data_IF_211229653573
#
_entry.id   IF_211229653573
#
_cell.length_a   1.000
_cell.length_b   1.000
_cell.length_c   1.000
_cell.angle_alpha   90.00
_cell.angle_beta   90.00
_cell.angle_gamma   90.00
#
_symmetry.space_group_name_H-M   'P 1'
#
loop_
_entity.id
_entity.type
_entity.pdbx_description
1 polymer ?
#
# COMPACT_ATOMS: atom_id res chain seq x y z
N UNK A 1 -4.48 14.12 -47.11
CA UNK A 1 -2.91 13.77 -46.14
C UNK A 1 -1.62 12.88 -46.77
N UNK A 2 -2.39 11.65 -47.64
CA UNK A 2 -0.96 11.14 -48.26
C UNK A 2 -0.35 11.98 -48.84
N UNK A 3 -0.69 12.39 -49.98
CA UNK A 3 0.46 13.62 -50.66
C UNK A 3 1.38 14.89 -49.53
N UNK A 4 0.87 15.51 -48.69
CA UNK A 4 1.12 16.01 -47.91
C UNK A 4 2.72 15.10 -47.29
N UNK A 5 2.30 14.31 -46.65
CA UNK A 5 2.95 13.17 -46.11
C UNK A 5 4.54 13.27 -46.78
N UNK A 6 4.08 12.67 -48.08
CA UNK A 6 4.62 12.53 -49.23
C UNK A 6 5.90 13.46 -49.37
N UNK A 7 5.23 14.33 -50.00
CA UNK A 7 5.89 15.83 -50.04
C UNK A 7 7.23 15.82 -48.79
N UNK A 8 6.92 16.22 -47.47
CA UNK A 8 7.52 16.01 -46.41
C UNK A 8 8.40 15.27 -46.17
N UNK A 9 8.28 13.89 -46.00
CA UNK A 9 9.13 12.93 -46.42
C UNK A 9 10.10 12.97 -47.90
N UNK A 10 9.42 13.38 -49.06
CA UNK A 10 10.62 13.50 -50.26
C UNK A 10 11.52 14.32 -49.37
N UNK A 11 10.62 15.77 -49.07
CA UNK A 11 11.85 16.71 -48.80
C UNK A 11 13.05 16.84 -47.94
N UNK A 12 12.29 15.86 -46.12
CA UNK A 12 13.20 15.45 -45.82
C UNK A 12 14.42 14.62 -46.34
N UNK A 13 14.01 13.87 -47.37
CA UNK A 13 15.23 12.68 -47.72
C UNK A 13 16.61 13.50 -48.88
N UNK A 14 15.77 14.48 -49.44
CA UNK A 14 16.58 15.62 -50.15
C UNK A 14 17.62 16.38 -49.00
N UNK A 15 17.06 17.15 -48.22
CA UNK A 15 17.65 17.55 -46.91
C UNK A 15 19.10 16.60 -46.48
N UNK A 16 18.87 15.26 -46.56
CA UNK A 16 19.79 14.12 -45.80
C UNK A 16 20.74 13.68 -46.71
N UNK A 17 20.34 14.01 -48.22
CA UNK A 17 20.98 13.22 -49.59
C UNK A 17 20.65 11.82 -49.34
N UNK A 18 19.52 11.31 -49.21
CA UNK A 18 19.16 10.20 -49.38
C UNK A 18 18.13 9.81 -50.48
N UNK A 19 18.46 9.20 -51.56
CA UNK A 19 17.87 8.66 -52.26
C UNK A 19 17.01 7.31 -52.15
N UNK A 20 16.06 7.03 -52.02
CA UNK A 20 15.21 6.10 -51.83
C UNK A 20 14.14 5.68 -52.86
N UNK A 21 14.03 4.62 -53.07
CA UNK A 21 13.54 4.18 -54.30
C UNK A 21 12.34 4.02 -53.79
N UNK A 22 11.56 3.93 -55.12
CA UNK A 22 9.94 4.94 -55.12
C UNK A 22 9.01 3.18 -54.02
N UNK A 23 9.61 2.25 -54.28
CA UNK A 23 8.49 1.32 -53.73
C UNK A 23 9.29 1.20 -52.20
N UNK A 24 10.30 1.52 -51.65
CA UNK A 24 10.66 1.72 -50.63
C UNK A 24 9.71 2.70 -49.40
N UNK A 25 10.03 4.29 -50.41
CA UNK A 25 8.90 5.10 -49.97
C UNK A 25 7.44 4.95 -49.95
N UNK A 26 7.16 4.38 -50.50
CA UNK A 26 5.42 3.90 -50.65
C UNK A 26 5.12 2.85 -49.10
N UNK A 27 6.09 1.61 -49.01
CA UNK A 27 6.37 1.27 -47.98
C UNK A 27 6.34 1.94 -46.85
N UNK A 28 7.20 2.69 -46.71
CA UNK A 28 7.57 3.69 -45.21
C UNK A 28 6.28 4.76 -44.90
N UNK A 29 5.25 5.48 -46.28
CA UNK A 29 4.17 5.97 -45.98
C UNK A 29 3.05 5.32 -45.37
N UNK A 30 3.17 3.99 -46.01
CA UNK A 30 1.98 2.97 -45.87
C UNK A 30 2.08 2.58 -43.99
N UNK A 31 3.39 2.43 -43.74
CA UNK A 31 3.76 2.33 -42.65
C UNK A 31 3.37 3.49 -41.48
N UNK A 32 4.26 4.62 -41.78
CA UNK A 32 3.49 5.66 -41.14
C UNK A 32 2.42 6.28 -41.18
N UNK A 33 1.38 5.65 -42.18
CA UNK A 33 0.11 6.09 -42.04
C UNK A 33 -0.97 4.94 -41.29
N UNK A 34 -0.31 3.62 -40.96
CA UNK A 34 -0.81 2.71 -40.34
C UNK A 34 -0.57 3.34 -38.78
N UNK A 35 0.18 4.06 -38.91
CA UNK A 35 1.07 4.50 -37.21
C UNK A 35 0.56 5.37 -36.95
N UNK A 36 0.09 6.46 -37.50
CA UNK A 36 -1.26 7.35 -37.61
C UNK A 36 -2.42 7.51 -37.23
N UNK A 37 -3.02 6.16 -37.54
CA UNK A 37 -4.34 5.72 -37.77
C UNK A 37 -4.51 4.82 -36.75
N UNK A 38 -3.22 3.79 -36.13
CA UNK A 38 -3.42 3.35 -35.14
C UNK A 38 -3.31 4.87 -33.40
N UNK A 39 -2.70 5.74 -33.95
CA UNK A 39 -2.50 6.92 -32.58
C UNK A 39 -3.47 7.28 -32.88
N UNK A 40 -4.76 7.75 -33.95
CA UNK A 40 -5.85 8.63 -34.14
C UNK A 40 -6.61 7.68 -33.21
N UNK A 41 -6.89 6.39 -33.49
CA UNK A 41 -7.82 5.27 -33.09
C UNK A 41 -7.73 5.59 -31.57
N UNK A 42 -6.24 5.16 -30.99
CA UNK A 42 -5.81 5.15 -29.73
C UNK A 42 -6.33 6.38 -28.91
N UNK A 43 -6.13 7.40 -29.37
CA UNK A 43 -6.79 8.69 -28.79
C UNK A 43 -8.08 8.77 -28.37
N UNK A 44 -9.07 8.15 -29.73
CA UNK A 44 -10.45 8.18 -29.56
C UNK A 44 -10.92 6.81 -28.59
N UNK A 45 -10.17 5.86 -27.84
CA UNK A 45 -10.81 4.93 -26.75
C UNK A 45 -11.50 5.63 -25.80
N UNK A 46 -12.42 5.18 -25.33
CA UNK A 46 -12.91 5.55 -24.11
C UNK A 46 -12.10 4.89 -22.78
N UNK A 47 -12.82 5.42 -21.63
CA UNK A 47 -11.66 5.41 -21.11
C UNK A 47 -12.79 4.14 -20.32
N UNK A 48 -14.10 3.90 -20.59
CA UNK A 48 -14.54 3.03 -19.76
C UNK A 48 -13.88 1.45 -20.43
N UNK A 49 -13.46 1.89 -21.78
CA UNK A 49 -12.85 0.38 -22.20
C UNK A 49 -11.76 0.17 -21.63
N UNK A 50 -11.10 1.11 -21.14
CA UNK A 50 -10.08 0.93 -20.50
C UNK A 50 -9.90 0.07 -19.23
N UNK A 51 -10.78 0.83 -18.74
CA UNK A 51 -11.50 0.58 -17.19
C UNK A 51 -11.98 -1.27 -16.99
N UNK A 52 -12.88 -1.64 -17.93
CA UNK A 52 -12.82 -3.14 -18.06
C UNK A 52 -11.35 -3.95 -18.48
N UNK A 53 -10.61 -3.24 -19.63
CA UNK A 53 -9.00 -3.85 -20.03
C UNK A 53 -8.29 -4.04 -18.05
N UNK A 54 -8.47 -2.90 -17.35
CA UNK A 54 -7.85 -3.07 -15.98
C UNK A 54 -7.89 -3.85 -14.87
N UNK A 55 -9.37 -3.98 -15.41
CA UNK A 55 -10.11 -5.35 -14.16
C UNK A 55 -9.76 -6.72 -14.58
N UNK A 56 -9.33 -7.03 -16.00
CA UNK A 56 -9.00 -8.18 -16.42
C UNK A 56 -7.54 -8.52 -15.31
N UNK A 57 -7.14 -7.54 -15.55
CA UNK A 57 -5.54 -7.56 -15.02
C UNK A 57 -5.48 -8.06 -13.03
N UNK A 58 -6.25 -7.65 -12.66
CA UNK A 58 -6.58 -8.39 -11.45
C UNK A 58 -6.05 -6.86 -10.50
N UNK A 59 -7.33 -6.21 -10.19
CA UNK A 59 -6.96 -5.39 -9.06
C UNK A 59 -7.32 -5.59 -7.59
N UNK A 60 -6.51 -5.03 -6.67
CA UNK A 60 -6.54 -5.34 -5.00
C UNK A 60 -8.14 -4.60 -4.46
N UNK A 61 -8.78 -5.03 -3.85
CA UNK A 61 -10.13 -4.43 -3.44
C UNK A 61 -9.90 -3.33 -3.34
N UNK A 62 -8.71 -2.40 -2.75
CA UNK A 62 -8.69 -0.68 -2.53
C UNK A 62 -8.70 -0.63 -3.77
N UNK A 63 -7.96 -0.85 -5.17
CA UNK A 63 -8.09 -0.32 -6.39
C UNK A 63 -9.30 -0.22 -7.09
N UNK A 64 -10.17 -1.50 -6.62
CA UNK A 64 -11.44 -1.66 -7.34
C UNK A 64 -12.29 -0.61 -6.64
N UNK A 65 -11.81 -0.50 -4.92
CA UNK A 65 -12.79 0.97 -4.65
C UNK A 65 -12.74 2.29 -5.07
N UNK A 66 -10.91 2.76 -5.22
CA UNK A 66 -10.77 3.94 -5.78
C UNK A 66 -10.86 3.62 -6.81
N UNK A 67 -10.89 3.07 -7.84
CA UNK A 67 -11.46 3.11 -9.36
C UNK A 67 -13.07 2.79 -9.74
N UNK A 68 -13.84 2.98 -8.78
CA UNK A 68 -15.19 2.57 -8.71
C UNK A 68 -15.41 4.69 -8.11
N UNK A 69 -14.79 4.66 -7.24
CA UNK A 69 -15.49 5.87 -6.56
C UNK A 69 -15.13 7.29 -6.59
N UNK A 70 -13.93 7.17 -7.18
CA UNK A 70 -13.03 8.56 -7.59
C UNK A 70 -12.39 8.96 -9.13
N UNK A 71 -12.65 7.34 -9.64
CA UNK A 71 -11.75 7.56 -11.14
C UNK A 71 -13.07 7.13 -12.20
N UNK A 72 -13.79 6.25 -12.07
CA UNK A 72 -14.66 6.55 -13.30
C UNK A 72 -15.89 7.55 -12.98
N UNK A 73 -16.10 7.76 -12.19
CA UNK A 73 -16.90 8.87 -11.71
C UNK A 73 -16.70 10.27 -12.86
N UNK A 74 -15.60 10.96 -13.12
CA UNK A 74 -14.91 11.66 -13.76
C UNK A 74 -14.27 11.21 -15.12
N UNK A 75 -13.68 10.26 -15.27
CA UNK A 75 -13.23 9.97 -16.49
C UNK A 75 -13.81 8.98 -16.91
N UNK A 76 -14.67 8.08 -17.05
CA UNK A 76 -15.25 7.21 -17.66
C UNK A 76 -15.56 7.02 -18.69
N UNK A 77 -16.32 8.57 -18.45
CA UNK A 77 -16.95 8.62 -20.08
C UNK A 77 -16.30 9.08 -21.12
N UNK A 78 -15.23 9.77 -20.74
CA UNK A 78 -14.05 10.20 -21.26
C UNK A 78 -13.34 9.81 -22.83
N UNK A 79 -12.88 10.34 -23.78
CA UNK A 79 -12.07 9.57 -24.25
C UNK A 79 -10.48 9.64 -23.73
N UNK A 80 -9.78 9.13 -23.91
CA UNK A 80 -8.25 9.06 -23.81
C UNK A 80 -7.81 10.22 -23.60
N UNK A 81 -7.83 10.95 -24.76
CA UNK A 81 -7.04 12.32 -25.31
C UNK A 81 -7.54 13.08 -24.27
N UNK A 82 -9.03 13.09 -23.99
CA UNK A 82 -10.05 14.14 -22.97
C UNK A 82 -9.37 14.08 -21.68
N UNK A 83 -9.05 12.57 -21.26
CA UNK A 83 -8.80 12.44 -19.76
C UNK A 83 -6.97 12.54 -19.64
N UNK A 84 -5.91 12.24 -20.64
CA UNK A 84 -4.97 12.99 -20.88
C UNK A 84 -4.82 14.14 -20.56
N UNK A 85 -5.66 15.16 -20.76
CA UNK A 85 -6.15 16.85 -20.71
C UNK A 85 -6.31 17.05 -19.22
N UNK A 86 -7.45 16.39 -18.78
CA UNK A 86 -7.81 16.45 -17.73
C UNK A 86 -7.40 15.73 -16.38
N UNK A 87 -5.97 15.31 -16.81
CA UNK A 87 -5.52 14.41 -15.71
C UNK A 87 -4.77 15.35 -14.50
N UNK A 88 -3.84 16.46 -15.37
CA UNK A 88 -3.42 17.43 -14.55
C UNK A 88 -4.43 18.29 -13.65
N UNK A 89 -5.31 18.61 -14.10
CA UNK A 89 -5.99 19.18 -13.24
C UNK A 89 -6.55 18.37 -11.91
N UNK A 90 -7.47 17.21 -12.33
CA UNK A 90 -7.51 16.57 -11.60
C UNK A 90 -6.15 15.99 -10.30
N UNK A 91 -4.96 15.55 -10.98
CA UNK A 91 -3.93 15.72 -10.16
C UNK A 91 -3.64 17.16 -9.19
N UNK A 92 -3.78 18.15 -9.96
CA UNK A 92 -3.31 18.89 -8.79
C UNK A 92 -4.78 19.06 -7.62
N UNK A 93 -6.15 18.85 -8.04
CA UNK A 93 -6.46 18.63 -6.95
C UNK A 93 -6.87 17.49 -5.92
N UNK A 94 -6.40 16.61 -5.95
CA UNK A 94 -6.25 14.98 -5.61
C UNK A 94 -5.26 15.67 -4.18
N UNK A 95 -3.98 16.42 -5.57
CA UNK A 95 -3.13 17.27 -3.84
C UNK A 95 -3.24 17.85 -3.08
N UNK A 96 -4.14 18.72 -3.33
CA UNK A 96 -4.47 20.14 -2.59
C UNK A 96 -5.65 19.33 -1.21
N UNK A 97 -6.29 18.60 -2.06
CA UNK A 97 -8.01 17.52 -0.86
C UNK A 97 -7.22 17.20 -0.07
N UNK A 98 -6.30 15.91 -0.54
CA UNK A 98 -5.76 14.39 -0.12
C UNK A 98 -4.35 14.55 0.88
N UNK A 99 -4.57 13.68 1.78
CA UNK A 99 -2.95 12.62 2.17
C UNK A 99 -2.71 12.60 0.95
N UNK A 100 -1.05 12.67 1.21
CA UNK A 100 -0.20 12.28 0.31
C UNK A 100 -0.52 11.10 0.19
N UNK A 101 0.12 9.75 0.82
CA UNK A 101 -0.70 8.67 1.02
C UNK A 101 -1.83 7.78 -0.06
N UNK A 102 -2.94 8.36 0.55
CA UNK A 102 -3.96 8.41 -0.44
C UNK A 102 -4.13 8.88 -1.83
N UNK A 103 -3.95 10.38 -2.35
CA UNK A 103 -3.76 10.40 -3.29
C UNK A 103 -2.82 10.42 -4.36
N UNK A 104 -1.59 9.42 -4.01
CA UNK A 104 -0.86 8.68 -4.75
C UNK A 104 -1.17 7.75 -5.35
N UNK A 105 -1.44 7.18 -4.26
CA UNK A 105 -1.99 5.91 -4.89
C UNK A 105 -3.33 6.22 -6.02
N UNK A 106 -4.32 6.94 -6.06
CA UNK A 106 -5.42 7.16 -6.82
C UNK A 106 -4.74 7.54 -8.08
N UNK A 107 -3.68 8.52 -8.09
CA UNK A 107 -2.96 8.96 -9.01
C UNK A 107 -2.16 8.41 -10.05
N UNK A 108 -1.59 7.06 -9.25
CA UNK A 108 -0.74 6.00 -10.02
C UNK A 108 -2.03 5.04 -10.37
N UNK A 109 -3.26 4.64 -10.17
CA UNK A 109 -3.80 3.95 -10.47
C UNK A 109 -4.75 4.59 -11.54
N UNK A 110 -5.19 5.60 -11.83
CA UNK A 110 -5.19 6.78 -13.02
C UNK A 110 -4.24 6.40 -13.43
N UNK A 111 -3.06 7.26 -13.44
CA UNK A 111 -1.43 6.41 -14.63
C UNK A 111 -1.66 5.17 -15.12
N UNK A 112 -1.42 4.10 -14.31
CA UNK A 112 -1.75 3.13 -15.11
C UNK A 112 -2.79 2.53 -15.76
N UNK A 113 -3.73 3.55 -15.79
CA UNK A 113 -5.00 3.38 -16.69
C UNK A 113 -4.92 4.06 -18.42
N UNK A 114 -4.41 4.92 -17.76
CA UNK A 114 -4.40 5.99 -19.02
C UNK A 114 -2.90 5.04 -19.71
N UNK A 115 -2.33 4.64 -19.03
CA UNK A 115 -0.95 4.15 -19.65
C UNK A 115 -1.61 2.84 -20.11
N UNK A 116 -2.49 1.77 -20.59
CA UNK A 116 -3.03 0.97 -21.43
C UNK A 116 -3.91 1.70 -22.38
N UNK A 117 -3.91 2.82 -22.49
CA UNK A 117 -4.26 3.29 -24.04
C UNK A 117 -3.18 4.07 -24.62
N UNK A 118 -2.12 4.41 -23.73
CA UNK A 118 -0.57 5.66 -24.00
C UNK A 118 0.26 5.00 -23.09
N UNK A 119 0.88 4.38 -23.20
CA UNK A 119 2.37 3.96 -22.72
C UNK A 119 3.30 5.11 -22.42
N UNK A 120 3.11 5.87 -22.91
CA UNK A 120 4.26 6.93 -23.27
C UNK A 120 3.76 8.46 -21.61
N UNK A 121 2.20 7.79 -21.33
CA UNK A 121 1.85 8.99 -20.55
C UNK A 121 2.86 8.77 -18.97
N UNK A 122 2.92 9.99 -18.55
CA UNK A 122 3.45 10.34 -17.29
C UNK A 122 2.74 11.13 -16.24
N UNK A 123 2.30 10.54 -15.26
CA UNK A 123 2.11 11.24 -14.59
C UNK A 123 2.32 12.59 -14.23
N UNK A 124 1.52 13.46 -14.44
CA UNK A 124 1.64 15.28 -13.48
C UNK A 124 2.67 15.32 -12.70
N UNK A 125 4.10 15.81 -12.06
CA UNK A 125 4.08 16.28 -10.91
C UNK A 125 3.75 17.16 -9.79
N UNK A 126 3.05 16.13 -9.01
CA UNK A 126 2.38 17.42 -7.89
C UNK A 126 3.07 17.70 -6.57
N UNK A 127 2.68 18.61 -5.96
CA UNK A 127 3.61 18.96 -4.09
C UNK A 127 1.90 18.72 -3.46
N UNK A 128 1.72 17.62 -3.46
CA UNK A 128 0.74 17.29 -1.87
C UNK A 128 1.44 18.24 -0.87
N UNK A 129 0.16 18.96 -0.36
CA UNK A 129 0.37 19.70 1.33
C UNK A 129 0.71 18.48 2.17
N UNK A 130 1.67 18.58 2.61
CA UNK A 130 2.35 18.09 3.45
C UNK A 130 1.30 18.34 4.89
N UNK A 131 0.11 17.13 5.42
CA UNK A 131 -0.38 17.48 6.52
C UNK A 131 0.20 16.81 8.07
N UNK A 132 1.77 17.99 7.94
CA UNK A 132 2.63 18.29 9.14
C UNK A 132 2.67 16.68 9.84
N UNK A 133 3.49 16.19 10.34
CA UNK A 133 3.31 14.65 10.77
C UNK A 133 2.35 14.85 12.41
N UNK A 134 1.12 14.43 12.23
CA UNK A 134 0.30 14.56 13.19
C UNK A 134 0.81 13.26 13.91
N UNK A 135 1.81 13.08 13.97
CA UNK A 135 2.30 12.15 15.49
C UNK A 135 2.36 12.87 16.86
N UNK A 136 1.01 12.96 17.38
CA UNK A 136 1.09 13.44 18.67
C UNK A 136 2.68 12.85 19.21
N UNK A 137 3.86 12.88 19.41
CA UNK A 137 4.37 12.57 20.30
C UNK A 137 4.41 13.02 21.70
N UNK A 138 3.38 13.43 21.91
CA UNK A 138 2.50 13.40 23.24
C UNK A 138 1.64 12.54 23.82
N UNK A 139 1.37 11.65 23.00
CA UNK A 139 0.52 10.45 23.75
C UNK A 139 1.04 9.10 23.18
N UNK A 140 1.92 9.06 23.36
CA UNK A 140 2.37 7.35 24.11
C UNK A 140 1.17 6.83 25.62
N UNK A 141 0.59 6.21 25.93
CA UNK A 141 0.28 5.08 26.69
C UNK A 141 1.38 5.03 27.54
N UNK A 142 1.57 4.70 28.85
CA UNK A 142 2.13 3.62 29.49
C UNK A 142 1.60 1.89 29.39
N UNK A 143 2.45 1.05 29.63
CA UNK A 143 1.68 0.04 29.43
C UNK A 143 1.00 -0.64 30.05
N UNK A 144 0.99 -0.27 31.44
CA UNK A 144 -0.10 -0.55 32.17
C UNK A 144 -1.26 -0.07 32.23
N UNK A 145 -1.59 1.41 31.51
CA UNK A 145 -2.92 1.33 31.08
C UNK A 145 -3.19 0.99 29.79
N UNK A 146 -2.15 0.77 29.16
CA UNK A 146 -2.63 -0.22 27.71
C UNK A 146 -3.22 -1.99 28.69
N UNK A 147 -2.67 -2.17 29.22
CA UNK A 147 -3.03 -3.45 30.06
C UNK A 147 -4.31 -3.37 30.45
N UNK A 148 -4.25 -2.01 31.58
CA UNK A 148 -5.61 -2.13 32.15
C UNK A 148 -6.87 -1.76 30.83
N UNK A 149 -6.86 -1.38 29.73
CA UNK A 149 -7.80 -1.29 28.91
C UNK A 149 -8.11 -2.63 28.12
N UNK A 150 -6.84 -3.53 28.05
CA UNK A 150 -7.26 -4.39 27.10
C UNK A 150 -7.98 -5.17 27.93
N UNK A 151 -7.49 -5.56 29.14
CA UNK A 151 -8.25 -5.98 30.24
C UNK A 151 -9.66 -6.19 30.26
N UNK A 152 -10.33 -4.53 30.08
CA UNK A 152 -11.43 -4.04 31.14
C UNK A 152 -12.22 -3.74 30.34
N UNK A 153 -11.82 -3.52 28.78
CA UNK A 153 -12.52 -2.53 27.51
C UNK A 153 -12.61 -3.79 26.62
N UNK A 154 -11.60 -4.11 26.02
CA UNK A 154 -11.08 -4.92 25.19
C UNK A 154 -12.15 -6.58 24.85
N UNK A 155 -12.74 -6.49 23.85
CA UNK A 155 -13.86 -8.36 23.94
C UNK A 155 -12.73 -9.11 24.29
N UNK A 156 -12.84 -10.06 24.94
CA UNK A 156 -12.30 -11.07 25.76
C UNK A 156 -11.63 -12.29 24.03
N UNK A 157 -11.72 -12.38 23.11
CA UNK A 157 -11.08 -13.15 22.72
C UNK A 157 -9.79 -12.45 22.00
N UNK A 158 -9.91 -10.92 21.70
CA UNK A 158 -9.27 -9.75 21.40
C UNK A 158 -7.91 -9.60 22.05
N UNK A 159 -8.11 -10.05 23.41
CA UNK A 159 -7.50 -10.00 24.57
C UNK A 159 -5.47 -10.44 24.85
N UNK A 160 -5.44 -11.39 24.48
CA UNK A 160 -4.38 -11.85 24.04
C UNK A 160 -3.62 -12.01 22.65
N UNK A 161 -4.07 -11.68 21.53
CA UNK A 161 -3.75 -11.04 20.22
C UNK A 161 -2.98 -9.61 20.70
N UNK A 162 -3.93 -8.92 21.41
CA UNK A 162 -3.69 -7.34 22.08
C UNK A 162 -2.19 -7.39 22.73
N UNK A 163 -2.11 -8.24 23.57
CA UNK A 163 -1.02 -8.70 24.36
C UNK A 163 0.06 -9.19 23.88
N UNK A 164 -0.29 -10.06 22.88
CA UNK A 164 0.84 -10.57 21.88
C UNK A 164 1.57 -9.28 21.16
N UNK A 165 0.59 -8.10 20.58
CA UNK A 165 1.32 -7.26 19.87
C UNK A 165 2.20 -6.48 20.46
N UNK A 166 1.70 -6.10 21.68
CA UNK A 166 2.45 -5.30 22.85
C UNK A 166 3.82 -6.06 23.31
N UNK A 167 3.92 -6.81 23.55
CA UNK A 167 5.37 -7.46 23.77
C UNK A 167 6.25 -7.78 23.17
N UNK A 168 5.60 -8.23 21.53
CA UNK A 168 6.10 -8.39 20.48
C UNK A 168 6.47 -7.48 19.58
N UNK A 169 5.41 -6.81 19.45
CA UNK A 169 5.90 -5.30 18.33
C UNK A 169 5.71 -6.21 17.13
N UNK A 170 5.17 -7.04 17.08
CA UNK A 170 4.58 -8.25 15.93
C UNK A 170 3.07 -7.39 14.75
N UNK A 171 3.62 -7.64 13.71
CA UNK A 171 2.05 -6.81 12.60
C UNK A 171 1.02 -7.82 12.83
N UNK A 172 -0.04 -7.42 13.08
CA UNK A 172 -1.65 -7.95 13.32
C UNK A 172 -1.62 -9.11 12.58
N UNK A 173 -1.01 -8.91 10.97
CA UNK A 173 -1.30 -10.23 10.05
C UNK A 173 -0.55 -11.07 10.64
N UNK A 174 0.81 -10.98 11.02
CA UNK A 174 1.70 -12.36 11.39
C UNK A 174 1.05 -12.63 12.58
N UNK A 175 0.34 -11.91 13.76
CA UNK A 175 0.07 -12.42 14.67
C UNK A 175 -1.50 -13.74 14.58
N UNK A 176 -1.78 -12.93 13.94
CA UNK A 176 -3.78 -13.90 13.93
C UNK A 176 -2.90 -15.11 12.20
N UNK A 177 -1.96 -14.94 12.28
CA UNK A 177 -1.21 -16.19 11.20
C UNK A 177 -0.51 -16.93 12.06
N UNK A 178 -0.12 -16.74 13.33
CA UNK A 178 0.24 -17.61 13.99
C UNK A 178 -0.03 -19.07 14.33
N UNK A 179 0.93 -20.13 14.18
CA UNK A 179 0.61 -21.80 14.23
C UNK A 179 1.01 -22.01 15.64
N UNK A 180 0.59 -23.06 16.22
CA UNK A 180 1.68 -23.74 17.45
C UNK A 180 3.20 -24.07 17.20
N UNK A 181 3.26 -24.30 15.97
CA UNK A 181 5.05 -24.96 15.87
C UNK A 181 5.70 -23.36 15.61
N UNK A 182 5.00 -21.98 15.39
CA UNK A 182 5.94 -20.98 14.86
C UNK A 182 6.52 -20.94 16.79
N UNK A 183 5.61 -21.25 17.96
CA UNK A 183 5.92 -20.93 19.22
C UNK A 183 6.97 -21.70 20.10
N UNK A 184 8.36 -22.11 19.82
CA UNK A 184 8.92 -22.69 21.04
C UNK A 184 9.06 -21.47 22.59
N UNK A 185 8.40 -22.34 23.20
CA UNK A 185 8.60 -21.63 24.47
C UNK A 185 9.71 -22.38 25.89
N UNK A 186 10.28 -23.70 24.88
CA UNK A 186 12.00 -24.27 25.34
C UNK A 186 12.72 -22.98 25.24
N UNK A 187 12.88 -22.88 23.55
CA UNK A 187 13.69 -21.93 23.35
C UNK A 187 13.91 -20.74 23.26
N UNK A 188 12.33 -20.29 24.08
CA UNK A 188 11.83 -19.03 24.34
C UNK A 188 11.80 -18.09 23.08
N UNK A 189 11.27 -18.53 22.15
CA UNK A 189 10.80 -17.96 20.51
C UNK A 189 10.09 -18.64 19.49
N UNK A 190 9.87 -16.96 19.05
CA UNK A 190 8.35 -16.66 17.84
C UNK A 190 9.15 -16.87 17.01
N UNK A 191 9.01 -17.62 16.26
CA UNK A 191 9.28 -17.67 14.61
C UNK A 191 8.37 -17.80 13.73
N UNK A 192 8.51 -16.72 12.48
CA UNK A 192 7.73 -16.56 11.52
C UNK A 192 8.26 -15.78 10.08
N UNK A 193 7.40 -15.97 8.92
CA UNK A 193 7.85 -15.44 7.81
C UNK A 193 6.98 -13.97 7.57
N UNK A 194 7.33 -13.01 7.45
CA UNK A 194 6.78 -11.56 7.39
C UNK A 194 5.95 -11.96 5.59
N UNK A 195 4.84 -11.60 5.78
CA UNK A 195 4.06 -11.64 4.76
C UNK A 195 4.16 -11.02 3.45
N UNK A 196 4.68 -10.06 3.59
CA UNK A 196 4.88 -8.86 2.48
C UNK A 196 6.12 -8.84 2.14
N UNK A 197 7.01 -9.52 2.26
CA UNK A 197 8.58 -9.33 1.62
C UNK A 197 8.97 -10.63 2.57
N UNK A 198 8.62 -12.05 2.17
CA UNK A 198 9.71 -13.56 2.60
C UNK A 198 10.44 -13.83 3.25
N UNK A 199 10.41 -13.15 4.70
CA UNK A 199 11.44 -13.05 5.13
C UNK A 199 11.09 -14.00 6.60
N UNK A 200 12.13 -14.58 6.92
CA UNK A 200 12.16 -15.25 7.99
C UNK A 200 12.16 -14.34 9.22
N UNK A 201 11.64 -14.29 10.68
CA UNK A 201 11.76 -13.47 11.29
C UNK A 201 12.10 -14.59 13.10
N UNK A 202 12.73 -14.38 13.62
CA UNK A 202 12.79 -14.64 15.51
C UNK A 202 12.77 -13.17 16.45
N UNK A 203 11.79 -13.88 17.37
CA UNK A 203 11.08 -12.68 18.31
C UNK A 203 11.39 -13.49 19.74
N UNK A 204 12.04 -12.99 20.67
CA UNK A 204 12.36 -13.72 21.57
C UNK A 204 11.14 -13.23 22.75
N UNK A 205 11.05 -14.52 23.75
CA UNK A 205 9.72 -14.78 24.67
C UNK A 205 10.38 -14.50 25.79
N UNK A 206 9.45 -13.35 26.31
CA UNK A 206 9.63 -12.43 27.46
C UNK A 206 9.20 -13.19 28.81
N UNK A 207 9.15 -13.01 29.77
CA UNK A 207 8.61 -13.37 30.98
C UNK A 207 7.56 -13.55 31.12
N UNK A 208 6.57 -11.65 30.60
CA UNK A 208 5.58 -11.71 30.70
C UNK A 208 5.10 -11.92 29.42
N UNK A 209 5.58 -12.20 28.14
CA UNK A 209 4.72 -13.28 27.10
C UNK A 209 4.62 -14.53 27.52
N UNK A 210 5.51 -15.34 28.14
CA UNK A 210 5.35 -16.34 28.44
C UNK A 210 4.19 -16.62 29.31
N UNK A 211 3.97 -15.76 30.43
CA UNK A 211 2.57 -15.84 31.03
C UNK A 211 0.65 -15.45 29.77
N UNK A 212 1.51 -14.93 28.68
CA UNK A 212 -0.09 -14.56 28.06
C UNK A 212 0.48 -15.82 27.07
N UNK A 213 1.22 -16.82 26.91
CA UNK A 213 1.07 -17.84 26.02
C UNK A 213 0.54 -18.74 26.98
N UNK A 214 0.68 -18.67 28.27
CA UNK A 214 0.47 -19.64 28.88
C UNK A 214 -1.53 -19.61 29.42
N UNK A 215 -2.01 -18.76 28.59
CA UNK A 215 -3.52 -18.40 28.79
C UNK A 215 -3.85 -18.55 26.84
N UNK A 216 -3.06 -19.36 26.31
CA UNK A 216 -3.62 -19.13 24.95
C UNK A 216 -4.49 -20.90 24.94
N UNK A 217 -5.44 -20.90 24.24
CA UNK A 217 -6.04 -22.50 24.33
C UNK A 217 -5.11 -23.11 22.88
N UNK A 218 -4.13 -23.84 23.15
CA UNK A 218 -3.08 -24.42 22.38
C UNK A 218 -3.98 -25.60 21.53
N UNK A 219 -3.76 -24.90 20.53
CA UNK A 219 -4.50 -26.36 19.06
C UNK A 219 -3.51 -27.40 19.44
N UNK A 220 -4.46 -28.76 19.11
CA UNK A 220 -3.62 -29.89 18.95
C UNK A 220 -2.49 -30.14 18.23
N UNK A 221 -2.66 -29.77 17.11
CA UNK A 221 -2.00 -29.79 15.51
C UNK A 221 -1.08 -28.64 15.59
N UNK A 222 0.02 -28.89 15.22
CA UNK A 222 1.03 -27.84 15.03
C UNK A 222 0.75 -26.79 14.37
N UNK A 223 0.02 -27.17 13.22
CA UNK A 223 0.00 -26.74 12.11
C UNK A 223 -1.60 -25.75 12.33
N UNK A 224 -2.03 -26.16 13.67
CA UNK A 224 -3.25 -25.52 13.92
C UNK A 224 -2.91 -23.17 14.22
N UNK A 225 -3.59 -22.93 14.10
CA UNK A 225 -4.03 -21.50 14.37
C UNK A 225 -3.96 -21.26 15.82
N UNK A 226 -2.90 -20.22 16.73
CA UNK A 226 -2.69 -20.05 17.62
C UNK A 226 -4.76 -18.76 18.34
N UNK A 227 -5.49 -17.91 17.56
CA UNK A 227 -5.81 -17.27 17.40
C UNK A 227 -7.15 -17.74 16.47
N UNK A 228 -7.74 -18.66 15.78
CA UNK A 228 -8.64 -18.99 15.25
C UNK A 228 -9.97 -17.96 15.16
N UNK A 229 -10.28 -18.51 13.96
CA UNK A 229 -12.00 -17.60 13.57
C UNK A 229 -12.06 -15.85 13.95
N UNK A 230 -10.61 -15.11 14.16
CA UNK A 230 -10.38 -13.91 14.62
C UNK A 230 -10.16 -13.42 13.08
N UNK A 231 -10.96 -12.69 12.67
CA UNK A 231 -11.04 -11.53 11.84
C UNK A 231 -10.75 -10.31 11.81
N UNK A 232 -9.33 -9.90 10.76
CA UNK A 232 -8.27 -9.18 10.98
C UNK A 232 -8.82 -7.90 11.05
N UNK A 233 -10.07 -7.69 10.14
CA UNK A 233 -10.64 -5.87 10.24
C UNK A 233 -11.50 -5.66 11.51
N UNK A 234 -12.35 -6.86 12.01
CA UNK A 234 -13.17 -6.82 13.02
C UNK A 234 -12.10 -6.83 14.54
N UNK A 235 -10.93 -7.22 14.99
CA UNK A 235 -10.13 -6.82 15.88
C UNK A 235 -9.92 -5.51 15.79
N UNK A 236 -9.09 -5.14 14.60
CA UNK A 236 -9.03 -3.88 14.62
C UNK A 236 -10.00 -2.51 14.95
N UNK A 237 -11.14 -2.84 14.44
CA UNK A 237 -12.00 -2.09 14.77
C UNK A 237 -12.91 -2.60 16.31
N UNK A 238 -12.76 -3.92 17.01
CA UNK A 238 -12.88 -3.55 18.26
C UNK A 238 -12.02 -3.04 19.26
N UNK A 239 -10.81 -3.22 18.91
CA UNK A 239 -9.74 -2.75 19.58
C UNK A 239 -9.94 -1.14 19.92
N UNK A 240 -10.23 -0.14 18.68
CA UNK A 240 -10.13 0.88 18.30
C UNK A 240 -11.41 1.64 19.52
N UNK A 241 -12.55 0.82 18.83
CA UNK A 241 -13.74 0.76 20.12
C UNK A 241 -13.42 1.04 21.30
N UNK A 242 -12.74 0.18 22.14
CA UNK A 242 -12.65 -0.21 23.32
C UNK A 242 -11.70 0.92 23.82
N UNK A 243 -10.61 1.53 23.21
CA UNK A 243 -9.85 2.27 23.67
C UNK A 243 -10.55 3.62 23.70
N UNK A 244 -11.25 3.91 22.18
CA UNK A 244 -12.42 4.97 22.51
C UNK A 244 -12.98 5.21 23.94
N UNK A 245 -13.74 4.58 23.95
CA UNK A 245 -14.65 3.85 25.43
C UNK A 245 -13.60 4.13 26.25
N UNK A 246 -12.60 3.75 26.54
CA UNK A 246 -12.18 3.87 27.78
C UNK A 246 -11.62 6.01 27.86
N UNK A 247 -11.35 6.42 26.72
CA UNK A 247 -11.10 7.92 26.49
C UNK A 247 -10.42 8.11 25.86
N UNK A 248 -9.54 7.32 24.87
CA UNK A 248 -8.27 6.95 24.17
C UNK A 248 -8.49 7.00 22.46
N UNK A 249 -9.60 8.24 21.87
CA UNK A 249 -9.82 7.67 20.64
C UNK A 249 -9.14 7.69 19.57
N UNK A 250 -8.12 8.06 19.55
CA UNK A 250 -6.86 8.12 18.47
C UNK A 250 -5.89 7.02 18.71
N UNK A 251 -5.93 5.83 19.64
CA UNK A 251 -5.37 4.82 19.60
C UNK A 251 -5.98 3.47 19.39
N UNK A 252 -5.67 2.85 18.61
CA UNK A 252 -5.41 1.42 17.82
C UNK A 252 -4.91 0.47 17.71
N UNK A 253 -4.97 -0.51 17.27
CA UNK A 253 -3.72 -1.92 17.30
C UNK A 253 -2.82 -1.98 16.67
N UNK A 254 -2.50 -0.83 15.83
CA UNK A 254 -1.47 -0.51 15.59
C UNK A 254 -0.12 0.33 16.36
N UNK A 255 -0.87 0.79 17.23
CA UNK A 255 -0.43 2.12 18.59
C UNK A 255 0.46 0.97 19.43
N UNK A 256 0.05 -0.29 19.74
CA UNK A 256 0.69 -1.51 20.37
C UNK A 256 1.76 -1.94 19.86
N UNK A 257 2.21 -1.99 18.94
CA UNK A 257 3.47 -2.22 18.09
C UNK A 257 3.99 -0.94 18.13
N UNK A 258 3.88 0.43 17.89
CA UNK A 258 4.53 1.94 18.45
C UNK A 258 4.98 1.61 20.03
N UNK A 259 3.87 1.03 20.72
CA UNK A 259 4.63 1.20 22.54
C UNK A 259 5.32 0.20 22.64
N UNK A 260 5.67 -0.81 21.68
CA UNK A 260 6.22 -1.84 21.91
C UNK A 260 7.50 -1.71 21.46
N UNK A 261 8.04 -0.67 20.59
CA UNK A 261 8.98 0.28 19.67
C UNK A 261 9.54 1.35 20.48
N UNK A 262 8.76 1.59 21.31
CA UNK A 262 9.43 3.34 22.10
C UNK A 262 9.65 2.55 23.59
N UNK A 263 9.11 1.47 24.02
CA UNK A 263 9.38 0.66 25.18
C UNK A 263 11.02 -0.24 24.81
N UNK A 264 11.29 -0.64 24.01
CA UNK A 264 12.39 -1.19 23.79
C UNK A 264 13.33 -0.20 23.09
N UNK A 265 13.50 0.69 23.03
CA UNK A 265 14.42 2.26 22.81
C UNK A 265 14.93 2.97 24.06
N UNK A 266 13.15 3.06 24.82
CA UNK A 266 13.83 3.42 26.40
C UNK A 266 14.37 2.59 27.26
N UNK A 267 14.42 0.94 27.13
CA UNK A 267 14.88 0.42 27.67
C UNK A 267 16.20 0.28 27.17
N UNK A 268 17.23 1.25 26.20
CA UNK A 268 18.54 1.41 25.47
C UNK A 268 18.83 0.25 24.56
N UNK A 269 17.98 -0.55 24.14
CA UNK A 269 17.49 -1.05 22.60
C UNK A 269 18.25 -0.48 21.53
N UNK A 270 19.62 -0.74 21.55
CA UNK A 270 19.54 0.30 19.50
C UNK A 270 19.11 0.18 18.75
N UNK A 271 18.77 1.10 18.42
CA UNK A 271 17.26 1.20 17.03
C UNK A 271 17.36 0.54 15.70
N UNK A 272 18.57 -0.30 15.02
CA UNK A 272 18.91 -1.22 14.47
C UNK A 272 18.68 -2.31 15.21
N UNK A 273 18.57 -3.14 16.10
CA UNK A 273 17.97 -3.86 16.96
C UNK A 273 16.38 -3.84 16.67
N UNK A 274 16.06 -2.84 16.85
CA UNK A 274 14.22 -2.56 17.27
C UNK A 274 13.77 -2.63 15.74
N UNK A 275 15.00 -2.18 14.74
CA UNK A 275 14.14 -2.03 13.52
C UNK A 275 14.45 -3.54 13.17
N UNK A 276 15.17 -4.05 13.41
CA UNK A 276 15.28 -5.93 13.32
C UNK A 276 14.54 -6.44 13.59
N UNK A 277 14.19 -6.31 14.96
CA UNK A 277 12.95 -7.19 15.74
C UNK A 277 11.77 -6.70 14.66
N UNK A 278 11.74 -5.52 14.39
CA UNK A 278 9.80 -5.09 14.14
C UNK A 278 10.04 -5.48 12.42
N UNK A 279 11.16 -5.48 12.04
CA UNK A 279 11.01 -6.39 10.29
C UNK A 279 10.82 -5.08 9.49
N UNK A 280 11.74 -3.96 9.87
CA UNK A 280 10.90 -2.68 9.13
C UNK A 280 12.14 -2.63 8.19
N UNK A 281 11.83 -2.55 6.73
CA UNK A 281 12.84 -2.50 5.30
C UNK A 281 13.52 -1.21 5.92
N UNK A 282 13.56 -0.18 6.34
CA UNK A 282 14.46 1.16 6.71
C UNK A 282 14.36 1.35 7.74
N UNK A 283 15.98 1.69 8.79
CA UNK A 283 15.65 2.50 9.63
C UNK A 283 15.04 3.71 10.14
N UNK A 284 15.06 4.34 8.50
CA UNK A 284 14.17 5.68 8.83
C UNK A 284 12.38 5.38 9.32
N UNK A 285 12.26 4.30 9.19
CA UNK A 285 10.86 4.07 9.63
C UNK A 285 10.95 4.01 10.81
N UNK A 286 11.53 3.49 11.94
CA UNK A 286 11.68 3.47 12.52
C UNK A 286 11.74 4.84 13.62
N UNK A 287 12.59 5.39 13.28
CA UNK A 287 13.36 7.10 13.20
C UNK A 287 12.01 7.93 13.20
N UNK A 288 11.48 7.79 12.37
CA UNK A 288 10.10 8.55 11.88
C UNK A 288 8.82 8.38 13.59
N UNK A 289 9.20 7.41 14.10
CA UNK A 289 8.58 7.65 15.44
C UNK A 289 9.23 8.23 16.88
N UNK A 290 10.42 8.63 16.44
CA UNK A 290 11.14 8.87 17.44
C UNK A 290 11.69 10.78 17.32
N UNK A 291 11.47 10.88 16.01
CA UNK A 291 11.67 12.38 15.68
C UNK A 291 10.36 13.71 16.10
#
# INVERSE_FOLDING_TARGET
MRNMLKSKVEGLARQEGIVMPSQQLMKLLDQLKSEMERGSYRKNVKIDTLVRKLKKEGLSVREKQILRMYIVPEFGKLTLSQAIDYSKAFAGRVAAEKVKSTGKKELRLLAKLIQLGDPSYRLPNVKFKNPGNKFHSGQILEVDEILAVINNHVHPPYRLPCKVALYTGMRRGNILDLKKKDVDLKRREVRFTLNKIPKPMVVPISNKLTQVFAQVPWPIEDEGLLFPGLVRQALTIGVSRAFTRAGYPWFSFHKLRHTASCFLLENGIAIETVSALLGHSSIKVTMEFYA
#
